data_IF_588662808936
#
_entry.id   IF_588662808936
#
_cell.length_a   1.000
_cell.length_b   1.000
_cell.length_c   1.000
_cell.angle_alpha   90.00
_cell.angle_beta   90.00
_cell.angle_gamma   90.00
#
_symmetry.space_group_name_H-M   'P 1'
#
loop_
_entity.id
_entity.type
_entity.pdbx_description
1 polymer ?
#
# COMPACT_ATOMS: atom_id res chain seq x y z
N UNK A 1 -0.47 0.10 -1.12
CA UNK A 1 -0.69 0.64 -2.34
C UNK A 1 -0.13 -0.58 -3.42
N UNK A 2 -0.72 -0.90 -4.37
CA UNK A 2 -0.66 -1.84 -5.34
C UNK A 2 -0.11 -1.84 -6.32
N UNK A 3 0.29 -0.39 -6.92
CA UNK A 3 0.34 0.36 -7.68
C UNK A 3 -0.50 0.53 -8.90
N UNK A 4 -0.55 1.31 -10.10
CA UNK A 4 -1.67 1.67 -10.70
C UNK A 4 -2.95 0.71 -11.17
N UNK A 5 -2.43 -0.06 -11.51
CA UNK A 5 -3.55 -1.50 -11.62
C UNK A 5 -3.68 -1.82 -9.89
N UNK A 6 -3.24 -2.07 -8.69
CA UNK A 6 -3.68 -2.10 -7.69
C UNK A 6 -3.29 -4.26 -7.42
N UNK A 7 -3.46 -4.32 -6.31
CA UNK A 7 -3.21 -5.61 -6.04
C UNK A 7 -4.35 -6.32 -4.97
N UNK A 8 -4.45 -7.48 -5.75
CA UNK A 8 -6.30 -7.49 -4.86
C UNK A 8 -5.95 -8.22 -3.15
N UNK A 9 -4.56 -8.63 -2.78
CA UNK A 9 -4.01 -9.20 -1.35
C UNK A 9 -4.09 -8.03 -0.50
N UNK A 10 -3.23 -6.94 -1.11
CA UNK A 10 -3.44 -5.62 -0.16
C UNK A 10 -4.20 -4.68 -0.02
N UNK A 11 -5.40 -4.94 -1.20
CA UNK A 11 -6.82 -4.24 -0.88
C UNK A 11 -7.34 -5.19 -0.44
N UNK A 12 -7.47 -6.16 -0.21
CA UNK A 12 -8.72 -6.94 0.38
C UNK A 12 -8.24 -7.28 1.98
N UNK A 13 -6.61 -6.85 2.39
CA UNK A 13 -6.07 -6.98 3.57
C UNK A 13 -6.22 -5.42 3.96
N UNK A 14 -5.70 -4.33 3.41
CA UNK A 14 -6.23 -3.28 3.85
C UNK A 14 -7.92 -3.05 4.36
N UNK A 15 -8.78 -3.33 3.22
CA UNK A 15 -10.20 -3.32 3.98
C UNK A 15 -10.54 -3.80 5.04
N UNK A 16 -10.24 -5.11 5.13
CA UNK A 16 -9.97 -6.31 6.47
C UNK A 16 -9.64 -5.45 7.46
N UNK A 17 -8.29 -5.24 7.53
CA UNK A 17 -7.86 -4.36 8.77
C UNK A 17 -8.39 -2.86 8.93
N UNK A 18 -9.47 -2.19 8.36
CA UNK A 18 -10.06 -0.85 8.82
C UNK A 18 -11.28 -1.08 8.93
N UNK A 19 -12.05 -2.34 8.37
CA UNK A 19 -13.45 -3.00 8.45
C UNK A 19 -13.33 -3.57 9.75
N UNK A 20 -12.43 -4.08 10.47
CA UNK A 20 -12.22 -4.74 11.74
C UNK A 20 -12.28 -4.01 12.77
N UNK A 21 -11.51 -2.94 12.48
CA UNK A 21 -11.05 -1.19 13.51
C UNK A 21 -9.86 -1.99 13.90
N UNK A 22 -8.58 -3.06 13.50
CA UNK A 22 -7.83 -3.31 14.25
C UNK A 22 -6.44 -2.66 13.96
N UNK A 23 -6.46 -1.21 13.42
CA UNK A 23 -5.66 -0.19 13.16
C UNK A 23 -5.56 0.41 14.80
N UNK A 24 -4.03 1.11 15.43
CA UNK A 24 -4.33 1.79 16.30
C UNK A 24 -5.07 3.30 16.22
N UNK A 25 -5.78 3.62 17.69
CA UNK A 25 -6.42 4.70 17.62
C UNK A 25 -5.55 6.00 16.74
N UNK A 26 -6.30 6.85 16.34
CA UNK A 26 -5.23 8.13 15.14
C UNK A 26 -4.47 7.54 14.37
N UNK A 27 -4.83 6.34 13.51
CA UNK A 27 -3.84 5.90 12.39
C UNK A 27 -4.93 6.46 11.04
N UNK A 28 -4.26 7.33 10.39
CA UNK A 28 -4.58 7.88 9.06
C UNK A 28 -4.43 6.85 7.85
N UNK A 29 -5.43 6.28 7.27
CA UNK A 29 -4.89 5.21 6.42
C UNK A 29 -4.64 5.95 4.49
N UNK A 30 -3.66 6.32 4.07
CA UNK A 30 -3.46 6.25 2.68
C UNK A 30 -3.30 5.76 1.67
N UNK A 31 -5.03 5.10 1.37
CA UNK A 31 -4.98 4.26 0.03
C UNK A 31 -4.78 3.96 -1.20
N UNK A 32 -3.97 3.60 -1.58
CA UNK A 32 -3.77 3.63 -3.52
C UNK A 32 -4.32 2.13 -3.92
N UNK A 33 -5.78 1.87 -3.84
CA UNK A 33 -5.91 0.33 -4.38
C UNK A 33 -5.53 0.22 -5.65
N UNK A 34 -5.56 0.88 -6.66
CA UNK A 34 -5.38 0.64 -8.61
C UNK A 34 -6.72 0.72 -9.12
N UNK A 35 -6.83 1.07 -9.95
CA UNK A 35 -8.01 1.51 -10.70
C UNK A 35 -8.56 0.17 -11.13
N UNK A 36 -8.12 -1.11 -11.07
CA UNK A 36 -8.61 -2.34 -11.43
C UNK A 36 -9.41 -3.07 -10.05
N UNK A 37 -9.30 -2.32 -8.29
CA UNK A 37 -9.92 -2.73 -7.79
C UNK A 37 -10.67 -1.31 -6.61
N UNK A 38 -10.59 -0.36 -7.12
CA UNK A 38 -11.22 0.60 -6.59
C UNK A 38 -12.78 0.85 -5.80
N UNK A 39 -13.63 0.09 -6.51
CA UNK A 39 -14.90 -0.12 -6.51
C UNK A 39 -15.08 -0.90 -5.57
N UNK A 40 -14.40 -2.71 -5.77
CA UNK A 40 -14.66 -3.18 -4.74
C UNK A 40 -13.85 -2.62 -3.87
N UNK A 41 -12.83 -1.89 -3.48
CA UNK A 41 -12.49 -0.92 -1.94
C UNK A 41 -13.61 -0.15 -1.34
N UNK A 42 -14.78 0.68 -2.33
CA UNK A 42 -15.53 1.32 -2.02
C UNK A 42 -16.20 0.89 -1.52
N UNK A 43 -16.41 -0.68 -1.92
CA UNK A 43 -18.38 -1.74 -1.72
C UNK A 43 -17.24 -2.36 -0.41
N UNK A 44 -16.74 -2.26 -0.22
CA UNK A 44 -16.29 -3.49 0.87
C UNK A 44 -15.72 -2.69 2.27
N UNK A 45 -15.78 -1.15 2.08
CA UNK A 45 -15.55 -0.23 3.45
C UNK A 45 -16.86 0.66 3.69
N UNK A 46 -18.17 0.35 2.66
CA UNK A 46 -18.64 0.96 2.66
C UNK A 46 -20.05 0.05 3.49
N UNK A 47 -19.51 -1.36 3.36
CA UNK A 47 -20.18 -2.09 3.86
C UNK A 47 -19.51 -2.44 5.59
N UNK A 48 -18.58 -1.61 5.91
CA UNK A 48 -18.42 -1.61 7.25
C UNK A 48 -18.26 -0.43 7.96
N UNK A 49 -19.80 0.35 6.77
CA UNK A 49 -20.22 1.48 7.84
C UNK A 49 -19.00 2.79 7.47
N UNK A 50 -17.86 2.64 6.38
CA UNK A 50 -16.57 3.37 6.59
C UNK A 50 -16.67 4.38 5.18
N UNK A 51 -17.43 5.39 5.50
CA UNK A 51 -17.06 6.59 4.34
C UNK A 51 -15.61 6.89 3.97
N UNK A 52 -15.18 6.13 2.84
CA UNK A 52 -13.77 6.66 1.96
C UNK A 52 -13.77 7.99 1.55
N UNK A 53 -13.14 8.61 1.11
CA UNK A 53 -13.26 9.77 1.09
C UNK A 53 -11.83 10.45 0.75
N UNK A 54 -12.00 12.24 0.47
CA UNK A 54 -10.69 12.72 0.46
C UNK A 54 -10.33 13.15 1.90
N UNK A 55 -11.06 13.17 2.90
CA UNK A 55 -10.28 13.25 4.68
C UNK A 55 -11.62 12.26 5.42
N UNK A 56 -10.48 12.03 6.60
CA UNK A 56 -10.49 11.20 7.52
C UNK A 56 -9.76 9.95 7.56
N UNK A 57 -10.24 9.34 8.70
CA UNK A 57 -8.84 8.10 8.93
C UNK A 57 -8.68 6.95 8.01
N UNK A 58 -9.41 6.75 6.49
CA UNK A 58 -9.24 6.17 5.37
C UNK A 58 -9.62 7.28 3.80
N UNK A 59 -8.33 7.45 3.47
CA UNK A 59 -8.21 8.44 2.16
C UNK A 59 -7.95 7.37 1.32
N UNK A 60 -9.06 7.35 0.60
CA UNK A 60 -9.22 6.48 -0.86
C UNK A 60 -8.96 6.90 -2.06
N UNK A 61 -8.02 6.62 -2.92
CA UNK A 61 -7.60 6.87 -4.43
C UNK A 61 -7.46 5.49 -5.38
N UNK A 62 -7.98 5.96 -6.61
CA UNK A 62 -7.53 4.58 -7.16
C UNK A 62 -5.71 5.24 -7.86
N UNK A 63 -5.01 6.24 -7.64
CA UNK A 63 -3.91 6.27 -7.97
C UNK A 63 -3.31 7.78 -7.32
N UNK A 64 -2.18 7.65 -6.74
CA UNK A 64 -1.27 8.70 -6.01
C UNK A 64 -0.85 9.91 -6.80
N UNK A 65 -1.20 10.94 -7.71
CA UNK A 65 -0.46 11.46 -8.63
C UNK A 65 0.83 12.42 -7.83
N UNK A 66 0.51 12.58 -6.62
CA UNK A 66 1.56 13.20 -5.50
C UNK A 66 1.77 12.18 -5.21
N UNK A 67 2.40 10.60 -5.10
CA UNK A 67 3.10 9.81 -4.51
C UNK A 67 3.97 10.50 -3.39
N UNK A 68 4.78 10.88 -4.03
CA UNK A 68 5.93 11.62 -2.31
C UNK A 68 5.39 12.39 -1.57
N UNK A 69 4.20 13.33 -1.75
CA UNK A 69 3.63 13.76 -1.01
C UNK A 69 2.97 13.12 0.14
N UNK A 70 2.35 11.70 -0.44
CA UNK A 70 1.46 10.71 0.45
C UNK A 70 2.73 9.85 0.94
N UNK A 71 3.99 9.77 0.86
CA UNK A 71 5.02 9.04 0.99
C UNK A 71 5.99 10.13 2.39
N UNK A 72 5.70 10.93 2.34
CA UNK A 72 6.28 12.44 3.68
C UNK A 72 5.25 12.01 4.50
N UNK A 73 3.93 11.79 4.21
CA UNK A 73 2.79 12.18 4.97
C UNK A 73 2.87 11.05 5.92
N UNK A 74 3.82 9.87 5.42
CA UNK A 74 3.28 8.44 5.66
C UNK A 74 4.72 8.55 6.93
N UNK A 75 4.49 7.38 7.78
CA UNK A 75 5.46 6.73 9.00
C UNK A 75 5.49 5.29 8.39
N UNK A 76 5.04 4.93 7.24
CA UNK A 76 5.21 2.93 7.06
C UNK A 76 4.54 2.90 5.66
N UNK A 77 4.93 2.56 4.72
CA UNK A 77 4.59 2.11 3.47
C UNK A 77 4.01 0.65 3.62
N UNK A 78 2.86 0.19 2.62
CA UNK A 78 2.95 -0.99 2.57
C UNK A 78 2.52 -1.23 0.94
N UNK A 79 3.04 -2.19 0.18
CA UNK A 79 3.45 -1.51 -1.04
C UNK A 79 3.92 -2.99 -1.76
N UNK A 80 3.80 -3.41 -3.42
CA UNK A 80 4.37 -4.13 -3.69
C UNK A 80 5.96 -3.16 -4.12
N UNK A 81 7.03 -4.44 -4.42
CA UNK A 81 8.55 -4.02 -4.72
C UNK A 81 8.49 -3.71 -6.10
N UNK A 82 7.96 -2.82 -6.52
CA UNK A 82 8.44 -2.20 -8.10
C UNK A 82 9.68 -1.35 -8.24
N UNK A 83 10.31 -1.47 -9.26
CA UNK A 83 11.58 -0.97 -9.14
C UNK A 83 11.75 0.77 -8.57
N UNK A 84 10.84 1.19 -9.37
CA UNK A 84 10.55 2.84 -8.85
C UNK A 84 10.32 2.84 -7.45
N UNK A 85 9.44 2.44 -6.95
CA UNK A 85 8.43 2.74 -5.61
C UNK A 85 9.70 1.99 -4.91
N UNK A 86 10.34 0.74 -4.69
CA UNK A 86 11.77 0.83 -4.11
C UNK A 86 12.82 2.07 -3.81
N UNK A 87 13.12 2.56 -5.06
CA UNK A 87 13.70 3.55 -5.14
C UNK A 87 13.02 4.98 -4.45
N UNK A 88 12.01 5.02 -4.56
CA UNK A 88 11.33 6.31 -3.88
C UNK A 88 11.40 6.03 -2.25
N UNK A 89 11.42 5.18 -2.18
CA UNK A 89 11.20 4.59 -0.24
C UNK A 89 12.49 5.10 0.18
N UNK A 90 13.66 4.67 -0.33
CA UNK A 90 14.83 4.34 -0.26
C UNK A 90 15.24 6.13 -0.05
N UNK A 91 14.71 6.66 -1.00
CA UNK A 91 14.92 8.39 -1.16
C UNK A 91 14.22 9.18 0.26
N UNK A 92 12.85 8.75 0.03
CA UNK A 92 12.41 9.40 1.52
C UNK A 92 12.32 8.81 2.92
N UNK A 93 13.64 7.96 2.79
CA UNK A 93 14.03 7.04 4.23
C UNK A 93 12.34 6.45 4.84
N UNK A 94 11.23 5.97 4.04
CA UNK A 94 10.27 5.69 4.48
C UNK A 94 10.01 4.34 4.92
N UNK A 95 9.94 3.38 6.45
CA UNK A 95 10.05 2.00 6.41
C UNK A 95 8.78 1.12 5.50
N UNK A 96 8.70 0.01 4.76
CA UNK A 96 8.30 -0.29 4.19
C UNK A 96 7.55 -1.82 4.46
N UNK A 97 6.60 -2.36 4.75
CA UNK A 97 6.30 -3.76 4.34
C UNK A 97 6.13 -3.96 2.70
N UNK A 98 7.11 -4.54 2.22
CA UNK A 98 6.91 -4.89 0.95
C UNK A 98 6.44 -6.46 0.95
N UNK A 99 5.83 -6.60 -0.44
CA UNK A 99 4.38 -7.54 -0.86
C UNK A 99 4.79 -7.74 -2.35
N UNK A 100 5.84 -8.67 -2.69
CA UNK A 100 6.09 -8.42 -4.43
C UNK A 100 5.50 -9.37 -4.92
N UNK A 101 4.96 -8.63 -6.20
CA UNK A 101 3.87 -9.90 -7.04
C UNK A 101 4.81 -11.05 -7.32
N UNK A 102 4.36 -12.12 -7.73
CA UNK A 102 4.84 -13.56 -7.74
C UNK A 102 4.54 -14.00 -9.09
N UNK A 103 3.78 -12.64 -10.36
CA UNK A 103 3.79 -12.67 -11.31
C UNK A 103 4.15 -11.92 -12.12
N UNK A 104 5.45 -11.52 -12.05
CA UNK A 104 6.45 -10.42 -12.18
C UNK A 104 7.68 -11.19 -12.96
N UNK A 105 8.17 -11.67 -14.19
CA UNK A 105 9.07 -12.32 -15.00
C UNK A 105 10.51 -12.15 -14.12
N UNK A 106 11.29 -12.53 -14.04
CA UNK A 106 12.65 -13.66 -13.22
C UNK A 106 12.26 -12.91 -11.63
N UNK A 107 11.16 -12.88 -11.32
CA UNK A 107 10.72 -12.34 -9.77
C UNK A 107 11.65 -11.29 -9.27
N UNK A 108 11.46 -10.21 -10.26
CA UNK A 108 12.45 -8.80 -10.30
C UNK A 108 12.01 -8.30 -9.22
N UNK A 109 10.93 -8.11 -8.68
CA UNK A 109 10.28 -7.39 -7.81
C UNK A 109 10.55 -7.83 -6.42
N UNK A 110 10.81 -9.49 -5.74
CA UNK A 110 11.38 -10.18 -5.09
C UNK A 110 13.13 -9.67 -4.71
N UNK A 111 13.59 -9.68 -6.03
CA UNK A 111 15.33 -8.66 -5.52
C UNK A 111 15.21 -7.70 -5.14
N UNK A 112 14.51 -6.53 -5.96
CA UNK A 112 13.91 -5.48 -5.34
C UNK A 112 13.47 -4.88 -4.39
N UNK A 113 12.50 -6.18 -3.54
CA UNK A 113 12.54 -6.20 -2.07
C UNK A 113 13.72 -6.68 -1.04
N UNK A 114 14.60 -7.24 -1.57
CA UNK A 114 15.67 -7.49 -0.83
C UNK A 114 16.96 -6.70 -0.33
N UNK A 115 16.52 -5.95 -1.54
CA UNK A 115 17.87 -4.94 -1.40
C UNK A 115 17.77 -3.46 -0.30
N UNK A 116 15.99 -3.75 0.16
CA UNK A 116 15.63 -2.87 1.50
C UNK A 116 15.59 -3.55 2.85
N UNK A 117 15.35 -5.05 2.39
CA UNK A 117 15.18 -5.65 3.73
C UNK A 117 16.84 -5.95 4.22
N UNK A 118 17.74 -6.34 3.39
CA UNK A 118 19.12 -6.23 4.12
C UNK A 118 19.65 -4.79 4.24
N UNK A 119 18.97 -3.55 3.95
CA UNK A 119 19.68 -2.23 4.12
C UNK A 119 18.75 -2.18 5.45
N UNK A 120 17.88 -3.31 6.44
CA UNK A 120 16.86 -2.85 7.45
C UNK A 120 15.85 -2.13 7.08
N UNK A 121 15.74 -1.59 5.84
CA UNK A 121 14.73 -0.44 5.45
C UNK A 121 13.38 -1.16 5.48
N UNK A 122 13.31 -2.45 5.72
CA UNK A 122 11.21 -2.51 5.56
C UNK A 122 11.53 -4.53 5.44
N UNK A 123 10.31 -4.87 5.71
CA UNK A 123 10.46 -6.74 5.63
C UNK A 123 9.64 -6.84 5.00
N UNK A 124 9.91 -7.64 3.84
CA UNK A 124 9.19 -8.69 2.94
C UNK A 124 8.20 -9.75 3.74
N UNK A 125 6.49 -9.04 3.16
CA UNK A 125 5.77 -10.87 3.13
C UNK A 125 5.53 -11.05 1.78
N UNK A 126 5.61 -12.38 1.12
CA UNK A 126 5.24 -13.05 0.23
C UNK A 126 3.88 -13.14 0.13
N UNK A 127 3.12 -13.36 -0.95
CA UNK A 127 1.84 -14.15 -1.06
C UNK A 127 1.57 -15.26 -1.29
#
# INVERSE_FOLDING_TARGET
>A
TGGSQGAASIVRATVSLVAGRRLPPGTVVLFASGSRYYDAAVTGLKAAGIEAGISGDVILRHYWHDLHLAMVAADLAVCRAGAMTVSELAACGLPAVLVPSPHVAHNEQEHNARVLVEAAAGVMVTE
#
